data_IF_047192637816
#
_entry.id   IF_047192637816
#
_cell.length_a   1.000
_cell.length_b   1.000
_cell.length_c   1.000
_cell.angle_alpha   90.00
_cell.angle_beta   90.00
_cell.angle_gamma   90.00
#
_symmetry.space_group_name_H-M   'P 1'
#
loop_
_entity.id
_entity.type
_entity.pdbx_description
1 polymer ?
#
# COMPACT_ATOMS: atom_id res chain seq x y z
N UNK A 1 40.30 11.49 85.60
CA UNK A 1 40.07 13.11 86.21
C UNK A 1 40.47 14.26 85.46
N UNK A 2 39.69 14.95 85.02
CA UNK A 2 39.73 16.28 84.65
C UNK A 2 40.67 16.65 83.47
N UNK A 3 40.25 17.55 82.55
CA UNK A 3 40.72 18.87 81.81
C UNK A 3 41.71 18.61 81.38
N UNK A 4 42.11 19.48 80.36
CA UNK A 4 41.70 20.35 79.27
C UNK A 4 42.21 20.50 77.51
N UNK A 5 41.22 21.16 76.94
CA UNK A 5 41.68 21.84 75.66
C UNK A 5 42.82 21.60 74.78
N UNK A 6 42.98 22.20 73.45
CA UNK A 6 42.18 23.18 72.58
C UNK A 6 43.19 22.55 70.92
N UNK A 7 41.88 23.42 69.97
CA UNK A 7 41.62 23.89 69.01
C UNK A 7 41.58 22.92 67.65
N UNK A 8 40.49 23.22 66.83
CA UNK A 8 40.40 24.65 66.10
C UNK A 8 39.16 24.34 65.26
N UNK A 9 38.39 25.74 65.38
CA UNK A 9 37.17 26.03 64.74
C UNK A 9 37.34 26.20 63.54
N UNK A 10 35.98 26.13 62.25
CA UNK A 10 35.72 26.70 60.81
C UNK A 10 36.08 25.91 59.97
N UNK A 11 34.72 24.62 59.69
CA UNK A 11 34.02 25.08 58.09
C UNK A 11 32.79 23.91 58.20
N UNK A 12 31.45 25.11 58.80
CA UNK A 12 30.49 24.77 58.57
C UNK A 12 29.74 25.60 58.45
N UNK A 13 28.56 25.84 56.69
CA UNK A 13 27.85 26.66 56.44
C UNK A 13 28.07 27.19 55.13
N UNK A 14 28.71 26.61 53.33
CA UNK A 14 28.23 26.65 52.41
C UNK A 14 27.67 26.02 51.73
N UNK A 15 26.94 24.70 51.97
CA UNK A 15 27.10 23.55 51.00
C UNK A 15 25.68 23.24 50.70
N UNK A 16 24.31 24.14 51.31
CA UNK A 16 23.46 23.45 51.18
C UNK A 16 22.69 24.50 49.92
N UNK A 17 22.98 25.32 49.19
CA UNK A 17 22.61 26.32 48.20
C UNK A 17 23.03 25.54 46.60
N UNK A 18 25.14 25.10 46.49
CA UNK A 18 25.27 24.26 45.49
C UNK A 18 24.15 23.04 44.79
N UNK A 19 24.09 22.41 45.78
CA UNK A 19 22.97 21.00 45.93
C UNK A 19 21.41 21.19 45.01
N UNK A 20 20.49 22.52 45.07
CA UNK A 20 19.35 22.50 44.54
C UNK A 20 19.40 23.12 43.36
N UNK A 21 20.88 23.60 43.04
CA UNK A 21 20.92 24.07 41.57
C UNK A 21 21.47 22.33 40.82
N UNK A 22 22.13 21.93 41.26
CA UNK A 22 22.41 20.74 40.63
C UNK A 22 21.15 19.58 40.35
N UNK A 23 20.80 19.57 41.54
CA UNK A 23 19.23 18.74 41.10
C UNK A 23 18.07 19.27 40.18
N UNK A 24 18.25 21.04 40.22
CA UNK A 24 17.15 21.65 39.06
C UNK A 24 17.93 21.47 38.02
N UNK A 25 19.42 21.11 37.26
CA UNK A 25 20.33 20.86 36.24
C UNK A 25 20.12 19.58 35.72
N UNK A 26 19.92 18.22 37.08
CA UNK A 26 19.62 17.12 36.57
C UNK A 26 18.17 17.09 35.95
N UNK A 27 17.11 17.33 36.53
CA UNK A 27 16.09 17.47 36.42
C UNK A 27 15.57 18.94 35.03
N UNK A 28 16.25 19.57 34.35
CA UNK A 28 15.84 20.03 33.65
C UNK A 28 16.57 19.20 32.21
N UNK A 29 17.81 18.44 32.55
CA UNK A 29 18.62 17.40 31.72
C UNK A 29 17.84 16.18 31.48
N UNK A 30 16.84 16.05 32.56
CA UNK A 30 15.89 14.72 32.62
C UNK A 30 14.66 14.61 31.68
N UNK A 31 14.32 16.21 31.58
CA UNK A 31 12.89 16.59 30.62
C UNK A 31 13.45 17.02 29.19
N UNK A 32 14.87 17.56 29.21
CA UNK A 32 15.22 17.64 27.93
C UNK A 32 15.58 16.06 26.91
N UNK A 33 15.67 15.04 28.41
CA UNK A 33 16.20 14.03 27.14
C UNK A 33 14.66 13.41 26.91
N UNK A 34 13.51 13.30 27.49
CA UNK A 34 12.46 12.88 26.95
C UNK A 34 11.45 13.66 25.89
N UNK A 35 11.55 14.97 25.55
CA UNK A 35 11.16 15.50 24.61
C UNK A 35 11.61 15.07 23.41
N UNK A 36 10.64 13.54 23.12
CA UNK A 36 10.87 13.25 21.67
C UNK A 36 10.61 13.99 20.41
N UNK A 37 11.44 15.26 19.82
CA UNK A 37 11.40 16.31 18.98
C UNK A 37 9.91 15.91 18.10
N UNK A 38 8.53 16.62 18.15
CA UNK A 38 7.97 16.29 17.12
C UNK A 38 7.64 17.29 16.15
N UNK A 39 7.86 16.86 15.37
CA UNK A 39 7.89 17.88 13.93
C UNK A 39 6.72 18.19 13.37
N UNK A 40 6.19 19.61 12.48
CA UNK A 40 5.15 20.00 12.13
C UNK A 40 5.15 19.44 10.44
N UNK A 41 5.39 18.39 9.88
CA UNK A 41 5.48 17.62 9.22
C UNK A 41 5.23 15.99 9.42
N UNK A 42 5.24 15.62 7.80
CA UNK A 42 5.23 14.01 7.97
C UNK A 42 6.28 13.69 7.12
N UNK A 43 6.75 12.86 7.47
CA UNK A 43 7.77 11.80 6.71
C UNK A 43 7.29 10.32 6.05
N UNK A 44 6.38 10.26 5.10
CA UNK A 44 5.82 8.94 4.89
C UNK A 44 7.18 7.95 5.20
N UNK A 45 6.27 7.17 5.51
CA UNK A 45 6.87 5.35 5.57
C UNK A 45 6.49 4.14 4.84
N UNK A 46 5.55 4.44 4.96
CA UNK A 46 4.18 3.45 4.36
C UNK A 46 2.79 3.85 5.03
N UNK A 47 1.66 2.97 4.29
CA UNK A 47 0.23 2.84 4.96
C UNK A 47 0.27 0.94 4.87
N UNK A 48 -0.92 1.22 5.91
CA UNK A 48 -1.45 -0.17 5.85
C UNK A 48 -3.09 -0.14 5.78
N UNK A 49 -3.61 -0.87 5.26
CA UNK A 49 -5.26 -0.55 5.45
C UNK A 49 -5.53 -1.31 6.43
N UNK A 50 -6.81 -1.28 7.07
CA UNK A 50 -7.11 -2.21 8.41
C UNK A 50 -8.26 -2.69 8.62
N UNK A 51 -8.82 -3.67 8.59
CA UNK A 51 -10.38 -4.30 8.20
C UNK A 51 -11.19 -4.63 7.40
N UNK A 52 -9.94 -4.85 5.98
CA UNK A 52 -10.02 -4.85 4.93
C UNK A 52 -9.20 -6.56 5.21
N UNK A 53 -10.38 -7.70 5.21
CA UNK A 53 -10.46 -9.35 4.49
C UNK A 53 -10.04 -9.07 3.26
N UNK A 54 -8.93 -9.47 2.87
CA UNK A 54 -8.34 -9.90 1.56
C UNK A 54 -9.23 -8.81 0.39
N UNK A 55 -8.57 -7.83 0.15
CA UNK A 55 -8.75 -6.34 -1.24
C UNK A 55 -8.16 -7.76 -2.16
N UNK A 56 -9.38 -8.14 -3.33
CA UNK A 56 -9.05 -8.79 -4.10
C UNK A 56 -8.19 -7.62 -5.27
N UNK A 57 -8.22 -6.32 -4.81
CA UNK A 57 -7.34 -5.61 -5.87
C UNK A 57 -6.78 -4.90 -4.82
N UNK A 58 -5.80 -4.58 -4.15
CA UNK A 58 -5.06 -3.85 -3.00
C UNK A 58 -4.98 -2.62 -3.36
N UNK A 59 -4.15 -2.74 -4.64
CA UNK A 59 -3.74 -1.51 -5.53
C UNK A 59 -4.76 -0.65 -5.72
N UNK A 60 -6.29 -0.98 -6.08
CA UNK A 60 -7.06 0.19 -6.64
C UNK A 60 -7.98 1.02 -5.67
N UNK A 61 -7.63 0.71 -4.39
CA UNK A 61 -7.97 1.71 -2.92
C UNK A 61 -7.12 1.60 -2.17
N UNK A 62 -5.44 1.34 -2.41
CA UNK A 62 -4.51 1.94 -1.38
C UNK A 62 -5.00 2.88 -0.71
N UNK A 63 -4.05 2.77 0.90
CA UNK A 63 -4.55 4.25 1.61
C UNK A 63 -3.71 5.49 0.94
N UNK A 64 -2.65 5.35 0.40
CA UNK A 64 -1.88 6.25 -0.11
C UNK A 64 -3.10 6.79 -1.47
N UNK A 65 -4.17 6.60 -1.89
CA UNK A 65 -4.76 6.85 -2.54
C UNK A 65 -5.83 8.72 -2.15
N UNK A 66 -5.83 8.46 -0.86
CA UNK A 66 -6.64 9.26 0.13
C UNK A 66 -4.93 10.36 0.60
N UNK A 67 -3.70 10.57 0.39
CA UNK A 67 -2.81 11.45 0.87
C UNK A 67 -2.12 11.87 -0.41
N UNK A 68 -2.85 11.81 -1.82
CA UNK A 68 -1.93 12.51 -2.94
C UNK A 68 -2.41 13.97 -3.63
N UNK A 69 -3.03 14.35 -2.55
CA UNK A 69 -3.57 15.67 -3.27
C UNK A 69 -4.30 15.53 -4.20
N UNK A 70 -5.08 15.31 -4.25
CA UNK A 70 -5.82 14.91 -6.10
C UNK A 70 -8.02 14.28 -4.99
N UNK A 71 -8.76 14.75 -5.03
CA UNK A 71 -9.94 14.79 -5.11
C UNK A 71 -10.55 13.94 -5.92
N UNK A 72 -9.79 13.22 -6.95
CA UNK A 72 -10.12 12.48 -8.13
C UNK A 72 -9.81 10.78 -8.24
N UNK A 73 -9.26 10.29 -7.02
CA UNK A 73 -8.48 9.11 -6.39
C UNK A 73 -9.47 9.27 -5.06
N UNK A 74 -9.15 8.07 -4.34
CA UNK A 74 -9.60 7.68 -2.97
C UNK A 74 -8.94 6.32 -2.73
N UNK A 75 -8.93 5.81 -1.52
CA UNK A 75 -8.93 4.71 -0.36
C UNK A 75 -10.70 4.76 -0.45
N UNK A 76 -10.92 3.38 -0.47
CA UNK A 76 -11.90 2.66 -0.74
C UNK A 76 -12.14 1.43 0.58
N UNK A 77 -13.04 1.26 1.21
CA UNK A 77 -13.01 -0.09 1.84
C UNK A 77 -14.93 -1.50 1.73
N UNK A 78 -14.65 -1.94 2.26
CA UNK A 78 -15.82 -2.94 2.36
C UNK A 78 -17.00 -1.86 3.47
N UNK A 79 -18.00 -1.18 2.99
CA UNK A 79 -18.96 -0.28 4.30
C UNK A 79 -19.66 -1.68 5.26
N UNK A 80 -19.37 -2.94 5.18
CA UNK A 80 -19.59 -3.75 5.74
C UNK A 80 -18.75 -4.53 7.12
N UNK A 81 -17.33 -4.15 6.44
CA UNK A 81 -16.10 -4.64 7.46
C UNK A 81 -16.13 -3.21 8.97
N UNK A 82 -16.23 -4.01 9.97
CA UNK A 82 -16.28 -3.20 11.10
C UNK A 82 -14.87 -2.49 11.32
N UNK A 83 -14.43 -1.22 12.02
CA UNK A 83 -13.11 -1.26 11.97
C UNK A 83 -12.19 -0.90 10.72
N UNK A 84 -13.05 -0.62 9.57
CA UNK A 84 -12.64 -0.57 8.15
C UNK A 84 -11.47 0.72 8.03
N UNK A 85 -10.11 1.25 7.42
CA UNK A 85 -9.80 2.32 7.62
C UNK A 85 -8.12 1.75 6.90
N UNK A 86 -7.26 3.21 7.74
CA UNK A 86 -6.07 2.18 7.24
C UNK A 86 -4.80 3.39 8.95
N UNK A 87 -3.98 2.75 8.65
CA UNK A 87 -2.72 2.86 9.76
C UNK A 87 -1.42 4.02 8.27
N UNK A 88 -1.26 4.95 9.18
CA UNK A 88 -0.15 5.37 8.50
C UNK A 88 1.08 5.71 9.30
N UNK A 89 2.32 4.44 9.01
CA UNK A 89 3.63 4.99 9.82
C UNK A 89 4.28 5.78 9.19
N UNK A 90 5.11 6.62 10.00
CA UNK A 90 5.90 7.77 9.80
C UNK A 90 7.06 7.51 10.58
N UNK A 91 8.14 8.12 9.62
CA UNK A 91 9.73 8.31 9.80
C UNK A 91 10.31 8.39 11.24
N UNK A 92 9.39 10.11 11.45
CA UNK A 92 9.65 10.75 12.30
C UNK A 92 8.07 10.86 13.18
N UNK A 93 8.79 11.58 14.36
CA UNK A 93 7.20 11.94 15.39
C UNK A 93 6.72 13.08 14.74
N UNK A 94 5.72 13.11 13.91
CA UNK A 94 4.45 14.59 14.23
C UNK A 94 3.88 14.95 14.85
N UNK A 95 3.18 16.19 14.76
CA UNK A 95 2.20 16.51 15.54
C UNK A 95 1.20 17.41 14.84
N UNK A 96 -0.37 17.00 15.70
CA UNK A 96 -1.06 17.97 14.35
C UNK A 96 -2.35 18.20 15.66
N UNK A 97 -3.15 18.91 15.25
CA UNK A 97 -4.18 19.22 16.03
C UNK A 97 -5.82 18.99 15.26
N UNK A 98 -5.39 19.18 13.63
CA UNK A 98 -6.56 19.61 13.09
C UNK A 98 -6.70 18.35 12.02
N UNK A 99 -7.35 18.02 11.40
CA UNK A 99 -7.95 17.45 9.68
C UNK A 99 -8.80 18.11 8.87
N UNK A 100 -8.26 18.20 7.56
CA UNK A 100 -9.26 18.60 6.75
C UNK A 100 -9.42 16.97 5.97
N UNK A 101 -10.30 16.84 5.21
CA UNK A 101 -10.90 15.71 4.55
C UNK A 101 -11.73 15.72 3.30
N UNK A 102 -11.53 15.32 2.60
CA UNK A 102 -12.66 15.25 1.43
C UNK A 102 -13.45 13.48 1.67
N UNK A 103 -14.37 13.56 2.24
CA UNK A 103 -15.33 12.46 2.28
C UNK A 103 -16.29 12.13 1.28
N UNK A 104 -16.01 10.97 0.83
CA UNK A 104 -16.54 10.45 -0.28
C UNK A 104 -15.70 10.15 -1.02
N UNK A 105 -16.52 9.36 -2.35
CA UNK A 105 -15.13 9.45 -3.60
C UNK A 105 -15.56 10.49 -4.85
N UNK A 106 -15.03 11.46 -5.04
CA UNK A 106 -15.02 12.95 -5.52
C UNK A 106 -14.89 12.95 -7.54
N UNK A 107 -14.62 11.47 -7.66
CA UNK A 107 -14.40 11.20 -9.21
C UNK A 107 -15.79 12.30 -9.88
N UNK A 108 -16.94 11.63 -9.74
CA UNK A 108 -17.50 12.84 -10.44
C UNK A 108 -18.88 12.82 -9.38
N UNK A 109 -20.20 13.09 -9.39
CA UNK A 109 -21.32 13.79 -9.05
C UNK A 109 -21.81 12.03 -8.38
N UNK A 110 -21.82 11.35 -9.48
CA UNK A 110 -22.35 9.52 -9.35
C UNK A 110 -21.43 8.79 -8.59
N UNK A 111 -20.21 8.88 -8.67
CA UNK A 111 -19.35 8.34 -8.08
C UNK A 111 -19.44 8.63 -6.26
N UNK A 112 -19.92 10.26 -6.05
CA UNK A 112 -20.13 10.34 -4.62
C UNK A 112 -21.82 9.93 -4.11
N UNK A 113 -22.19 9.40 -5.54
CA UNK A 113 -23.83 9.28 -4.61
C UNK A 113 -23.80 7.42 -4.72
N UNK A 114 -22.79 6.87 -5.77
CA UNK A 114 -22.83 5.24 -5.12
C UNK A 114 -21.89 4.76 -4.54
N UNK A 115 -21.17 5.28 -3.82
CA UNK A 115 -20.24 5.00 -2.44
C UNK A 115 -20.61 5.49 -1.65
N UNK A 116 -20.78 4.89 -0.09
CA UNK A 116 -20.79 5.25 0.80
C UNK A 116 -20.21 6.69 1.15
N UNK A 117 -20.25 7.26 2.41
CA UNK A 117 -19.43 8.37 2.48
C UNK A 117 -19.60 8.12 4.10
N UNK A 118 -18.66 8.61 4.65
CA UNK A 118 -18.09 8.28 6.31
C UNK A 118 -18.82 9.31 7.08
N UNK A 119 -19.65 8.59 8.19
CA UNK A 119 -20.35 9.51 9.06
C UNK A 119 -19.80 9.51 10.30
N UNK A 120 -19.02 8.74 10.57
CA UNK A 120 -17.54 8.83 12.52
C UNK A 120 -16.54 8.04 12.03
N UNK A 121 -15.82 8.79 12.12
CA UNK A 121 -14.12 8.57 12.01
C UNK A 121 -14.02 8.46 13.66
N UNK A 122 -13.13 7.36 13.70
CA UNK A 122 -11.79 7.31 14.78
C UNK A 122 -10.35 7.73 14.89
N UNK A 123 -10.10 8.78 14.96
CA UNK A 123 -8.31 8.60 14.70
C UNK A 123 -7.48 8.64 16.41
N UNK A 124 -6.23 7.68 16.06
CA UNK A 124 -5.92 7.41 17.16
C UNK A 124 -3.92 7.17 16.75
N UNK A 125 -3.53 8.59 17.76
CA UNK A 125 -1.96 8.15 17.84
C UNK A 125 -1.21 6.63 18.22
N UNK A 126 0.08 6.50 17.87
CA UNK A 126 0.80 5.67 18.89
C UNK A 126 2.01 5.74 18.38
N UNK A 127 2.74 4.75 19.15
CA UNK A 127 4.29 5.41 19.72
C UNK A 127 4.71 4.21 19.51
N UNK A 128 5.64 4.17 18.26
CA UNK A 128 6.28 2.93 17.99
C UNK A 128 7.49 3.38 17.76
N UNK A 129 8.26 2.06 19.09
CA UNK A 129 9.73 2.45 19.30
C UNK A 129 11.13 2.19 18.14
N UNK A 130 10.05 1.04 17.59
CA UNK A 130 11.03 0.41 16.53
C UNK A 130 10.37 0.01 15.16
N UNK A 131 11.19 0.40 13.84
CA UNK A 131 10.26 0.25 12.76
C UNK A 131 9.82 -1.36 12.22
N UNK A 132 10.21 -2.18 13.27
CA UNK A 132 9.91 -3.88 12.96
C UNK A 132 8.10 -3.74 13.35
N UNK A 133 7.91 -4.80 12.74
CA UNK A 133 6.25 -4.80 12.57
C UNK A 133 5.58 -5.98 13.46
N UNK A 134 6.98 -6.14 14.48
CA UNK A 134 5.91 -7.07 15.36
C UNK A 134 6.51 -5.94 16.63
N UNK A 135 6.75 -4.76 16.81
CA UNK A 135 6.74 -4.00 17.77
C UNK A 135 5.07 -3.67 18.60
N UNK A 136 5.59 -3.74 20.07
CA UNK A 136 4.75 -3.20 20.60
C UNK A 136 3.72 -1.61 20.49
N UNK A 137 2.79 -1.26 19.61
CA UNK A 137 1.96 -0.09 19.84
C UNK A 137 1.80 0.18 21.01
N UNK A 138 2.31 1.77 21.84
CA UNK A 138 1.97 2.37 22.59
C UNK A 138 0.70 3.01 22.10
N UNK A 139 -0.42 3.07 22.41
CA UNK A 139 -1.53 3.67 22.35
C UNK A 139 -1.28 5.48 23.11
N UNK A 140 -1.20 6.23 22.39
CA UNK A 140 -1.06 8.00 23.01
C UNK A 140 -2.65 8.72 23.05
N UNK A 141 -2.94 9.46 22.37
CA UNK A 141 -4.35 9.74 21.49
C UNK A 141 -5.31 9.04 21.29
N UNK A 142 -6.79 9.55 21.24
CA UNK A 142 -7.65 8.66 20.62
C UNK A 142 -8.86 9.67 20.71
N UNK A 143 -9.52 9.92 19.74
CA UNK A 143 -10.67 10.66 19.46
C UNK A 143 -12.02 10.30 18.57
N UNK A 144 -13.21 10.14 18.41
CA UNK A 144 -14.34 9.76 17.62
C UNK A 144 -14.35 11.05 17.11
N UNK A 145 -14.86 11.49 15.65
CA UNK A 145 -15.11 12.80 14.96
C UNK A 145 -16.45 12.19 14.12
N UNK A 146 -17.35 13.17 14.54
CA UNK A 146 -18.95 12.68 13.59
C UNK A 146 -18.60 13.74 12.13
N UNK A 147 -18.54 13.43 11.15
CA UNK A 147 -18.79 14.56 9.84
C UNK A 147 -20.26 14.64 9.22
N UNK A 148 -19.71 15.74 8.31
CA UNK A 148 -21.12 15.76 7.85
C UNK A 148 -21.21 15.22 6.32
N UNK A 149 -22.20 14.92 5.85
CA UNK A 149 -22.89 14.17 4.88
C UNK A 149 -21.82 15.39 3.54
N UNK A 150 -21.22 14.68 2.50
CA UNK A 150 -20.80 15.11 1.82
C UNK A 150 -21.48 15.93 0.58
N UNK A 151 -20.97 17.29 0.33
CA UNK A 151 -21.11 17.75 -0.84
C UNK A 151 -20.26 17.92 -2.38
N UNK A 152 -20.94 16.82 -3.49
CA UNK A 152 -20.00 17.11 -4.67
C UNK A 152 -18.69 18.76 -5.22
N UNK A 153 -17.94 18.86 -4.95
CA UNK A 153 -17.17 20.34 -5.53
C UNK A 153 -16.42 20.52 -4.47
N UNK A 154 -16.17 21.88 -4.57
CA UNK A 154 -14.50 22.51 -4.07
C UNK A 154 -15.05 22.73 -2.55
N UNK A 155 -16.49 22.67 -2.49
CA UNK A 155 -17.23 22.94 -1.04
C UNK A 155 -17.40 21.73 0.07
N UNK A 156 -17.21 20.80 -0.85
CA UNK A 156 -17.07 19.14 -0.03
C UNK A 156 -15.64 19.10 0.95
N UNK A 157 -14.97 19.76 1.66
CA UNK A 157 -14.13 19.87 2.13
C UNK A 157 -14.43 19.84 3.70
N UNK A 158 -14.23 19.22 4.48
CA UNK A 158 -14.73 19.71 6.15
C UNK A 158 -13.45 19.52 6.95
N UNK A 159 -13.22 20.54 7.92
CA UNK A 159 -12.67 20.57 8.76
C UNK A 159 -12.53 20.35 10.16
N UNK A 160 -12.02 18.98 11.02
CA UNK A 160 -12.03 18.44 11.83
C UNK A 160 -11.41 19.06 12.83
N UNK A 161 -11.41 19.77 14.04
CA UNK A 161 -11.05 19.68 15.26
C UNK A 161 -10.57 18.87 15.77
N UNK A 162 -9.68 18.54 16.79
CA UNK A 162 -9.29 17.21 17.45
C UNK A 162 -9.40 17.56 18.56
N UNK A 163 -9.61 19.05 18.95
CA UNK A 163 -9.69 19.52 20.74
C UNK A 163 -8.38 19.31 21.51
N UNK A 164 -8.03 18.55 20.78
CA UNK A 164 -6.38 18.26 21.69
C UNK A 164 -5.51 18.47 20.38
N UNK A 165 -3.69 18.16 20.94
CA UNK A 165 -2.37 17.72 20.09
C UNK A 165 -2.64 16.81 19.93
N UNK A 166 -2.73 16.12 18.83
CA UNK A 166 -1.59 14.60 19.18
C UNK A 166 -0.43 14.70 18.40
N UNK A 167 0.01 13.77 18.71
CA UNK A 167 1.84 13.42 18.67
C UNK A 167 1.70 11.63 18.62
N UNK A 168 2.41 11.59 17.61
CA UNK A 168 2.56 10.22 17.48
C UNK A 168 3.57 9.82 16.45
N UNK A 169 4.64 8.40 15.80
CA UNK A 169 5.01 8.16 14.61
C UNK A 169 4.19 7.27 13.97
N UNK A 170 2.66 6.47 14.67
CA UNK A 170 1.78 5.74 14.07
C UNK A 170 0.00 6.68 13.78
N UNK A 171 -0.27 7.50 12.97
CA UNK A 171 -1.31 7.74 13.04
C UNK A 171 -2.39 6.25 12.32
N UNK A 172 -3.57 6.20 12.78
CA UNK A 172 -4.60 5.04 12.47
C UNK A 172 -5.99 5.75 12.14
N UNK A 173 -6.78 5.58 10.98
CA UNK A 173 -8.05 6.59 10.84
C UNK A 173 -8.99 5.43 10.61
N UNK A 174 -10.16 4.62 11.73
CA UNK A 174 -11.02 3.73 11.25
C UNK A 174 -12.41 4.39 10.81
N UNK A 175 -12.55 4.00 10.21
CA UNK A 175 -14.42 4.33 9.81
C UNK A 175 -15.66 3.42 10.59
N UNK A 176 -16.24 4.18 11.98
CA UNK A 176 -16.84 3.61 12.81
C UNK A 176 -18.24 3.62 12.30
N UNK A 177 -18.68 4.63 11.57
CA UNK A 177 -20.33 4.68 10.97
C UNK A 177 -19.88 5.42 9.42
N UNK A 178 -20.79 4.60 9.10
CA UNK A 178 -21.46 5.25 7.10
C UNK A 178 -22.67 5.77 6.92
N UNK A 179 -22.82 6.65 5.97
CA UNK A 179 -24.27 6.99 5.74
C UNK A 179 -25.32 5.54 5.38
N UNK A 180 -24.74 4.85 4.80
CA UNK A 180 -24.93 3.63 4.50
C UNK A 180 -26.35 4.31 3.02
N UNK A 181 -25.62 5.08 2.05
CA UNK A 181 -26.58 5.48 1.09
C UNK A 181 -26.21 4.97 -0.11
N UNK A 182 -24.91 4.25 -0.37
CA UNK A 182 -24.41 3.92 -1.87
C UNK A 182 -24.50 2.24 -1.98
N UNK A 183 -24.70 2.48 -3.72
CA UNK A 183 -25.14 0.71 -4.10
C UNK A 183 -23.83 0.36 -4.25
N UNK A 184 -22.53 0.51 -4.07
CA UNK A 184 -21.65 -0.17 -4.25
C UNK A 184 -21.08 -1.15 -3.53
N UNK A 185 -21.61 -1.06 -1.86
CA UNK A 185 -21.22 -1.22 -0.73
C UNK A 185 -19.80 -0.91 -0.47
N UNK A 186 -19.43 -0.57 -0.88
CA UNK A 186 -17.86 0.69 -0.59
C UNK A 186 -18.14 1.92 -0.02
N UNK A 187 -17.33 2.13 1.15
CA UNK A 187 -16.87 3.55 1.87
C UNK A 187 -15.64 4.14 1.34
N UNK A 188 -15.44 5.75 0.57
CA UNK A 188 -14.36 6.09 0.56
C UNK A 188 -14.34 6.97 1.05
N UNK A 189 -12.86 7.57 0.90
CA UNK A 189 -12.40 8.92 1.71
C UNK A 189 -11.54 9.62 0.52
N UNK A 190 -11.33 10.39 -0.62
CA UNK A 190 -10.84 10.86 -1.37
C UNK A 190 -9.40 11.41 -0.98
N UNK A 191 -9.31 12.27 0.20
CA UNK A 191 -8.01 13.16 0.35
C UNK A 191 -8.04 13.08 2.15
N UNK A 192 -7.04 13.77 2.75
CA UNK A 192 -6.97 13.64 4.18
C UNK A 192 -5.66 14.16 4.54
N UNK A 193 -5.94 15.53 4.83
CA UNK A 193 -4.64 16.38 5.11
C UNK A 193 -4.30 16.32 7.16
N UNK A 194 -3.40 16.59 7.14
CA UNK A 194 -3.02 17.03 8.98
C UNK A 194 -1.89 18.23 8.95
N UNK A 195 -3.39 19.15 10.22
CA UNK A 195 -2.39 20.18 10.39
C UNK A 195 -3.15 20.81 11.22
N UNK A 196 -3.26 21.95 11.30
CA UNK A 196 -3.94 22.70 12.96
C UNK A 196 -4.37 23.95 12.27
N UNK A 197 -5.23 24.18 13.34
CA UNK A 197 -6.18 25.48 12.77
C UNK A 197 -5.82 26.98 13.58
N UNK A 198 -5.44 27.79 12.54
CA UNK A 198 -4.74 28.88 12.49
C UNK A 198 -5.63 30.60 12.36
N UNK A 199 -6.49 31.15 13.21
CA UNK A 199 -7.32 32.12 12.83
C UNK A 199 -8.57 31.37 12.12
N UNK A 200 -9.23 30.35 12.32
CA UNK A 200 -10.08 29.92 12.12
C UNK A 200 -10.26 29.28 10.68
N UNK A 201 -9.05 29.38 9.81
CA UNK A 201 -8.34 28.70 8.72
C UNK A 201 -7.77 27.47 8.84
N UNK A 202 -7.69 26.39 8.31
CA UNK A 202 -6.66 24.87 8.37
C UNK A 202 -5.62 25.22 7.66
N UNK A 203 -4.51 25.07 8.52
CA UNK A 203 -2.93 25.44 7.73
C UNK A 203 -2.55 23.41 7.60
N UNK A 204 -2.50 23.38 6.86
CA UNK A 204 -1.64 21.49 6.42
C UNK A 204 -0.35 21.87 6.73
N UNK A 205 0.06 20.19 7.20
CA UNK A 205 1.71 20.47 7.35
C UNK A 205 2.10 19.68 5.98
N UNK A 206 2.87 19.60 5.49
CA UNK A 206 3.66 19.21 4.41
C UNK A 206 3.92 17.42 4.66
N UNK A 207 3.70 16.91 3.34
CA UNK A 207 4.43 15.81 3.18
C UNK A 207 5.97 15.89 3.19
N UNK A 208 7.27 15.65 3.84
CA UNK A 208 8.62 15.42 3.62
C UNK A 208 8.69 14.60 2.18
N UNK A 209 8.00 13.12 2.33
CA UNK A 209 8.16 12.10 1.25
C UNK A 209 7.11 12.07 0.42
N UNK A 210 6.38 13.28 -0.08
CA UNK A 210 5.71 13.50 -0.66
C UNK A 210 5.47 12.74 -2.10
N UNK A 211 7.00 12.56 -2.61
CA UNK A 211 7.18 12.05 -4.01
C UNK A 211 7.08 10.44 -3.57
N UNK A 212 7.46 9.87 -2.33
CA UNK A 212 7.49 8.35 -2.44
C UNK A 212 5.80 7.62 -2.28
N UNK A 213 5.22 8.73 -1.56
CA UNK A 213 3.73 9.14 -2.10
C UNK A 213 3.03 8.35 -3.74
N UNK A 214 3.77 9.06 -4.68
CA UNK A 214 3.38 9.39 -5.77
C UNK A 214 3.77 7.97 -6.13
N UNK A 215 5.12 7.81 -6.10
CA UNK A 215 5.68 6.19 -6.36
C UNK A 215 5.28 5.42 -5.96
N UNK A 216 4.58 4.98 -5.15
CA UNK A 216 4.00 3.92 -4.81
C UNK A 216 2.68 3.95 -5.58
N UNK A 217 1.91 5.08 -5.67
CA UNK A 217 0.70 5.09 -6.59
C UNK A 217 0.92 4.45 -7.75
N UNK A 218 1.85 4.96 -8.47
CA UNK A 218 2.47 4.73 -9.78
C UNK A 218 2.90 2.86 -9.60
N UNK A 219 3.34 2.52 -8.77
CA UNK A 219 3.70 1.25 -8.85
C UNK A 219 2.64 0.24 -8.82
N UNK A 220 1.31 1.01 -8.18
CA UNK A 220 0.24 0.43 -8.06
C UNK A 220 -0.64 0.65 -9.10
N UNK A 221 -0.68 1.59 -10.02
CA UNK A 221 -0.85 1.54 -11.68
C UNK A 221 -0.66 0.67 -12.51
N UNK A 222 0.83 0.70 -12.20
CA UNK A 222 1.60 -0.35 -13.00
C UNK A 222 0.86 -2.41 -12.85
N UNK A 223 0.61 -2.28 -11.49
CA UNK A 223 0.38 -3.29 -10.86
C UNK A 223 -1.42 -3.83 -11.28
N UNK A 224 -1.86 -2.62 -11.46
CA UNK A 224 -3.36 -2.47 -11.82
C UNK A 224 -3.38 -3.09 -13.62
N UNK A 225 -2.43 -2.95 -13.91
CA UNK A 225 -2.36 -2.65 -15.57
C UNK A 225 -2.09 -4.21 -15.53
N UNK A 226 -0.64 -4.74 -15.00
CA UNK A 226 -0.70 -6.36 -15.14
C UNK A 226 -1.87 -7.26 -14.41
N UNK A 227 -2.86 -6.70 -13.41
CA UNK A 227 -3.87 -7.72 -13.65
C UNK A 227 -5.38 -7.59 -14.54
N UNK A 228 -5.28 -6.41 -14.91
CA UNK A 228 -6.37 -6.24 -16.21
C UNK A 228 -5.57 -7.23 -17.46
N UNK A 229 -4.40 -7.01 -17.40
CA UNK A 229 -3.63 -8.22 -18.60
C UNK A 229 -3.95 -9.54 -18.70
N UNK A 230 -3.89 -9.47 -16.85
CA UNK A 230 -4.44 -11.00 -16.58
C UNK A 230 -5.96 -11.74 -16.83
N UNK A 231 -6.23 -10.87 -16.12
CA UNK A 231 -8.63 -11.39 -16.45
C UNK A 231 -8.52 -11.44 -17.90
N UNK A 232 -8.21 -10.41 -19.24
CA UNK A 232 -7.77 -10.79 -20.19
C UNK A 232 -7.64 -12.32 -21.13
N UNK A 233 -6.37 -12.17 -20.18
CA UNK A 233 -5.76 -13.93 -20.57
C UNK A 233 -6.65 -14.88 -20.46
N UNK A 234 -7.20 -14.84 -19.05
CA UNK A 234 -8.36 -16.05 -18.43
C UNK A 234 -9.64 -15.72 -19.05
N UNK A 235 -10.11 -14.54 -19.70
CA UNK A 235 -11.22 -14.53 -20.95
C UNK A 235 -11.02 -14.96 -22.07
N UNK A 236 -9.73 -15.03 -22.55
CA UNK A 236 -9.33 -15.54 -23.51
C UNK A 236 -9.52 -16.98 -23.97
N UNK A 237 -8.94 -17.61 -22.94
CA UNK A 237 -8.05 -18.95 -22.63
C UNK A 237 -9.46 -19.53 -22.41
N UNK A 238 -10.64 -19.01 -21.92
CA UNK A 238 -12.39 -19.53 -21.80
C UNK A 238 -12.67 -19.98 -23.21
N UNK A 239 -12.26 -18.92 -24.26
CA UNK A 239 -12.80 -19.16 -25.89
C UNK A 239 -11.97 -19.99 -26.25
N UNK A 240 -10.78 -20.40 -26.34
CA UNK A 240 -9.38 -20.80 -26.68
C UNK A 240 -8.41 -20.99 -26.90
N UNK A 241 -7.34 -21.85 -26.80
CA UNK A 241 -5.68 -21.89 -26.63
C UNK A 241 -5.24 -20.62 -26.80
N UNK A 242 -4.50 -19.99 -25.71
CA UNK A 242 -3.48 -18.82 -25.52
C UNK A 242 -1.88 -19.78 -25.69
N UNK A 243 -0.73 -19.76 -26.38
CA UNK A 243 -0.36 -19.88 -26.84
C UNK A 243 1.45 -18.73 -26.46
N UNK A 244 2.16 -19.43 -24.98
CA UNK A 244 3.44 -18.33 -24.77
C UNK A 244 4.51 -19.08 -25.86
N UNK A 245 5.66 -18.20 -25.90
CA UNK A 245 6.72 -18.39 -26.67
C UNK A 245 7.86 -18.17 -25.88
N UNK A 246 8.88 -19.31 -25.60
CA UNK A 246 10.26 -19.05 -26.13
C UNK A 246 11.21 -19.62 -26.71
N UNK A 247 12.82 -19.20 -27.21
CA UNK A 247 13.35 -19.40 -28.54
C UNK A 247 13.57 -20.51 -28.96
N UNK A 248 12.29 -21.84 -29.47
CA UNK A 248 12.26 -23.04 -29.12
C UNK A 248 11.10 -23.46 -29.01
N UNK A 249 10.70 -23.94 -27.50
CA UNK A 249 9.07 -23.79 -27.06
C UNK A 249 7.94 -22.72 -27.12
N UNK A 250 7.07 -23.98 -27.47
CA UNK A 250 5.99 -23.58 -27.32
C UNK A 250 5.43 -23.77 -25.91
N UNK A 251 4.50 -23.26 -25.03
CA UNK A 251 3.87 -23.09 -23.87
C UNK A 251 2.00 -22.72 -23.95
N UNK A 252 1.69 -23.92 -24.06
CA UNK A 252 0.42 -23.46 -24.67
C UNK A 252 -0.29 -23.48 -22.69
N UNK A 253 -0.87 -22.59 -22.38
CA UNK A 253 -1.43 -22.20 -21.04
C UNK A 253 -2.80 -22.28 -21.01
N UNK A 254 -3.41 -22.46 -20.29
CA UNK A 254 -5.00 -22.25 -19.93
C UNK A 254 -4.94 -21.45 -18.28
N UNK A 255 -5.17 -20.56 -17.74
CA UNK A 255 -5.92 -19.91 -16.53
C UNK A 255 -7.49 -19.82 -16.83
N UNK A 256 -7.86 -19.83 -15.92
CA UNK A 256 -9.74 -19.90 -15.75
C UNK A 256 -10.38 -19.42 -14.38
N UNK A 257 -11.06 -18.35 -14.72
CA UNK A 257 -11.84 -17.87 -13.71
C UNK A 257 -12.06 -18.49 -12.04
N UNK A 258 -12.35 -19.90 -12.54
CA UNK A 258 -11.96 -20.61 -10.97
C UNK A 258 -11.11 -21.02 -10.60
N UNK A 259 -9.72 -20.61 -10.89
CA UNK A 259 -8.43 -20.39 -10.25
C UNK A 259 -8.08 -22.04 -10.59
N UNK A 260 -8.46 -22.53 -11.40
CA UNK A 260 -7.80 -23.46 -12.26
C UNK A 260 -6.53 -23.49 -13.23
N UNK A 261 -5.74 -23.66 -13.61
CA UNK A 261 -4.62 -23.68 -14.61
C UNK A 261 -4.15 -25.41 -15.40
N UNK A 262 -3.76 -25.04 -16.40
CA UNK A 262 -3.45 -26.19 -16.83
C UNK A 262 -1.75 -25.20 -18.01
N UNK A 263 -1.21 -26.29 -18.13
CA UNK A 263 0.18 -25.74 -19.11
C UNK A 263 0.58 -27.14 -19.72
N UNK A 264 1.36 -27.20 -20.84
CA UNK A 264 2.38 -28.12 -21.47
C UNK A 264 3.20 -27.44 -22.27
N UNK A 265 4.10 -28.11 -22.46
CA UNK A 265 5.53 -27.50 -23.28
C UNK A 265 5.77 -28.69 -24.28
N UNK A 266 5.75 -28.17 -25.07
CA UNK A 266 6.26 -28.58 -26.55
C UNK A 266 7.25 -28.11 -27.32
N UNK A 267 8.52 -28.61 -27.47
CA UNK A 267 9.91 -28.59 -27.80
C UNK A 267 9.66 -28.87 -29.48
N UNK A 268 10.28 -27.97 -30.01
CA UNK A 268 10.58 -27.92 -31.88
C UNK A 268 11.44 -29.20 -31.76
N UNK A 269 11.32 -29.58 -33.41
CA UNK A 269 11.41 -30.71 -34.31
C UNK A 269 13.25 -30.73 -33.84
N UNK A 270 13.42 -32.46 -33.36
CA UNK A 270 14.92 -32.72 -32.95
C UNK A 270 15.01 -32.96 -31.65
N UNK A 271 14.25 -32.84 -30.30
CA UNK A 271 14.18 -33.08 -29.53
C UNK A 271 13.69 -34.38 -28.91
N UNK A 272 14.42 -35.23 -28.26
CA UNK A 272 13.83 -36.45 -27.79
C UNK A 272 12.47 -36.21 -26.63
N UNK A 273 12.26 -35.12 -26.09
CA UNK A 273 11.49 -34.65 -25.20
C UNK A 273 10.05 -34.05 -25.60
N UNK A 274 10.06 -34.14 -27.12
CA UNK A 274 8.77 -33.69 -28.18
C UNK A 274 7.59 -33.35 -27.51
N UNK A 275 7.15 -33.98 -26.75
CA UNK A 275 5.90 -32.78 -25.96
C UNK A 275 6.06 -33.89 -24.17
N UNK A 276 5.68 -32.36 -23.50
CA UNK A 276 5.86 -33.26 -21.86
C UNK A 276 4.07 -32.96 -21.56
N UNK A 277 3.97 -33.85 -20.92
CA UNK A 277 2.22 -34.25 -20.29
C UNK A 277 1.74 -33.11 -19.54
N UNK A 278 0.56 -32.68 -19.94
CA UNK A 278 -0.28 -31.33 -19.36
C UNK A 278 0.08 -31.34 -17.48
N UNK A 279 0.55 -30.32 -17.13
CA UNK A 279 0.25 -29.84 -15.51
C UNK A 279 -0.72 -28.98 -15.45
N UNK A 280 -2.02 -29.94 -14.68
CA UNK A 280 -2.82 -29.20 -14.45
C UNK A 280 -2.75 -29.30 -12.57
N UNK A 281 -3.65 -27.99 -11.84
CA UNK A 281 -3.59 -27.38 -10.30
C UNK A 281 -4.44 -25.96 -10.44
N UNK A 282 -4.08 -25.86 -9.26
CA UNK A 282 -4.92 -24.40 -8.66
C UNK A 282 -4.02 -23.27 -8.94
N UNK A 283 -4.17 -22.14 -9.16
CA UNK A 283 -3.03 -20.84 -9.17
C UNK A 283 -3.93 -20.18 -7.64
N UNK A 284 -2.96 -19.26 -7.79
CA UNK A 284 -3.44 -18.02 -6.58
C UNK A 284 -2.26 -16.75 -6.67
N UNK A 285 -3.01 -16.08 -6.72
CA UNK A 285 -2.11 -14.75 -6.97
C UNK A 285 -1.58 -14.35 -5.24
N UNK A 286 -0.25 -14.32 -5.29
CA UNK A 286 0.35 -13.97 -4.11
C UNK A 286 0.71 -12.79 -3.93
N UNK A 287 1.31 -12.30 -4.95
CA UNK A 287 1.66 -10.54 -4.57
C UNK A 287 1.14 -9.90 -6.27
N UNK A 288 1.29 -8.82 -6.45
CA UNK A 288 0.95 -7.63 -7.30
C UNK A 288 1.76 -6.48 -7.06
N UNK A 289 2.87 -6.33 -7.96
CA UNK A 289 4.14 -5.02 -7.88
C UNK A 289 4.09 -5.07 -9.42
N UNK A 290 4.91 -3.33 -9.18
CA UNK A 290 5.38 -3.37 -10.17
C UNK A 290 5.99 -4.36 -11.49
N UNK A 291 6.68 -4.84 -10.90
CA UNK A 291 7.08 -6.39 -11.62
C UNK A 291 6.45 -7.46 -12.41
N UNK A 292 4.57 -7.37 -11.97
CA UNK A 292 4.11 -8.60 -12.55
C UNK A 292 3.23 -8.84 -11.43
N UNK A 293 2.47 -9.65 -11.75
CA UNK A 293 1.07 -10.47 -11.00
C UNK A 293 2.52 -11.94 -10.45
N UNK A 294 2.70 -12.20 -9.50
CA UNK A 294 3.61 -13.48 -8.79
C UNK A 294 2.00 -14.42 -8.43
N UNK A 295 2.20 -15.90 -9.50
CA UNK A 295 1.15 -16.70 -9.05
C UNK A 295 2.14 -17.61 -8.52
N UNK A 296 1.20 -18.39 -7.70
CA UNK A 296 2.01 -19.30 -7.14
C UNK A 296 0.89 -20.55 -7.50
N UNK A 297 1.89 -21.56 -8.36
CA UNK A 297 0.76 -23.26 -9.20
C UNK A 297 1.16 -24.25 -8.00
N UNK A 298 -0.17 -24.44 -7.98
CA UNK A 298 -0.41 -26.08 -6.53
C UNK A 298 -0.26 -26.44 -8.01
N UNK A 299 0.49 -28.19 -7.97
CA UNK A 299 0.11 -29.25 -8.32
C UNK A 299 0.53 -30.71 -8.12
N UNK A 300 -0.07 -31.44 -8.76
CA UNK A 300 0.51 -33.03 -8.04
C UNK A 300 0.84 -33.68 -9.11
N UNK A 301 2.56 -33.84 -9.18
CA UNK A 301 3.44 -34.33 -10.07
C UNK A 301 2.93 -35.74 -10.81
N UNK A 302 3.14 -36.95 -11.07
CA UNK A 302 3.11 -38.02 -12.08
C UNK A 302 3.58 -39.21 -10.79
N UNK A 303 3.81 -38.73 -9.41
CA UNK A 303 4.16 -39.41 -8.49
C UNK A 303 3.23 -39.23 -7.11
N UNK A 304 2.43 -38.56 -7.61
CA UNK A 304 1.33 -38.03 -6.46
C UNK A 304 2.12 -36.48 -5.36
N UNK A 305 3.06 -36.11 -5.55
CA UNK A 305 3.69 -34.85 -4.50
C UNK A 305 3.48 -33.96 -5.11
N UNK A 306 2.35 -33.29 -4.31
CA UNK A 306 2.55 -31.66 -4.29
C UNK A 306 3.61 -30.64 -4.48
N UNK A 307 3.68 -30.57 -5.20
CA UNK A 307 4.19 -29.25 -5.86
C UNK A 307 4.13 -28.20 -5.95
N UNK A 308 5.07 -26.80 -5.42
CA UNK A 308 4.13 -25.24 -6.26
C UNK A 308 5.69 -24.91 -6.53
N UNK A 309 5.43 -24.12 -7.87
CA UNK A 309 6.29 -23.40 -7.74
C UNK A 309 5.66 -21.37 -8.43
N UNK A 310 6.72 -20.99 -8.60
CA UNK A 310 5.92 -19.84 -8.71
C UNK A 310 6.41 -18.97 -10.14
N UNK A 311 5.51 -18.33 -10.75
CA UNK A 311 5.81 -17.50 -11.70
C UNK A 311 5.24 -15.66 -11.82
N UNK A 312 5.88 -15.28 -12.26
CA UNK A 312 5.72 -13.97 -12.64
C UNK A 312 4.99 -13.90 -13.72
N UNK A 313 3.62 -13.11 -14.06
CA UNK A 313 2.79 -12.72 -15.02
C UNK A 313 2.88 -11.39 -15.60
N UNK A 314 3.56 -10.64 -16.50
CA UNK A 314 3.59 -9.07 -16.34
C UNK A 314 2.72 -8.48 -17.54
N UNK A 315 2.15 -8.05 -17.85
CA UNK A 315 1.79 -6.95 -18.72
C UNK A 315 2.95 -6.20 -19.60
N UNK A 316 3.91 -6.09 -20.60
CA UNK A 316 4.95 -5.55 -20.83
C UNK A 316 4.47 -4.68 -21.75
N UNK A 317 5.03 -2.89 -21.69
CA UNK A 317 4.40 -2.14 -21.86
C UNK A 317 5.85 -1.06 -22.23
N UNK A 318 5.36 0.03 -23.39
CA UNK A 318 6.43 0.48 -23.98
C UNK A 318 7.63 0.99 -22.70
N UNK A 319 8.76 0.77 -22.89
CA UNK A 319 9.86 1.47 -22.09
C UNK A 319 10.41 -0.20 -21.15
N UNK A 320 9.76 -0.84 -21.43
CA UNK A 320 9.96 -2.12 -20.80
C UNK A 320 11.17 -2.90 -21.14
N UNK A 321 12.15 -3.03 -20.91
CA UNK A 321 12.95 -4.25 -21.32
C UNK A 321 12.33 -5.74 -22.39
N UNK A 322 11.34 -6.55 -21.50
CA UNK A 322 10.69 -6.91 -22.61
C UNK A 322 10.09 -6.88 -24.00
N UNK A 323 9.38 -5.20 -23.95
CA UNK A 323 8.81 -4.94 -24.81
C UNK A 323 10.01 -4.25 -25.96
N UNK A 324 11.33 -4.16 -25.61
CA UNK A 324 11.83 -3.11 -26.10
C UNK A 324 13.07 -4.14 -27.41
N UNK A 325 13.22 -5.49 -26.71
CA UNK A 325 13.75 -6.48 -26.96
C UNK A 325 13.45 -7.59 -27.68
N UNK A 326 12.33 -7.78 -27.60
CA UNK A 326 11.50 -9.00 -27.70
C UNK A 326 11.26 -9.28 -28.99
N UNK A 327 11.54 -10.69 -29.92
CA UNK A 327 11.65 -10.56 -31.10
C UNK A 327 10.40 -12.04 -31.43
N UNK A 328 9.65 -11.20 -31.76
CA UNK A 328 8.60 -13.09 -32.39
C UNK A 328 9.28 -13.81 -33.13
N UNK A 329 8.45 -14.90 -33.17
CA UNK A 329 8.77 -16.28 -33.93
C UNK A 329 9.75 -15.97 -35.32
N UNK A 330 9.72 -14.47 -35.84
CA UNK A 330 10.09 -14.25 -37.04
C UNK A 330 11.09 -14.13 -36.95
N UNK A 331 11.67 -13.11 -35.90
CA UNK A 331 13.07 -12.56 -35.53
C UNK A 331 12.88 -11.09 -35.68
N UNK A 332 11.84 -10.48 -36.21
CA UNK A 332 11.24 -9.11 -36.07
C UNK A 332 10.97 -8.50 -34.50
N UNK A 333 10.91 -7.39 -34.38
CA UNK A 333 10.85 -6.90 -32.80
C UNK A 333 9.49 -7.22 -32.88
N UNK A 334 8.70 -6.71 -31.66
CA UNK A 334 7.51 -7.14 -31.82
C UNK A 334 6.58 -5.39 -31.67
N UNK A 335 7.39 -4.26 -31.39
CA UNK A 335 7.25 -2.75 -31.64
C UNK A 335 7.01 -2.61 -33.06
N UNK A 336 8.12 -3.71 -34.43
CA UNK A 336 7.74 -3.22 -35.53
C UNK A 336 6.24 -3.89 -35.84
N UNK A 337 6.12 -4.82 -35.01
CA UNK A 337 4.66 -5.42 -36.21
C UNK A 337 3.79 -5.49 -35.45
N UNK A 338 3.48 -5.14 -34.18
CA UNK A 338 2.04 -5.14 -33.36
C UNK A 338 2.23 -3.35 -33.15
N UNK A 339 0.83 -3.16 -32.83
CA UNK A 339 0.95 -1.60 -32.23
C UNK A 339 0.46 -1.78 -30.74
N UNK A 340 1.22 -1.15 -29.93
CA UNK A 340 1.00 -1.11 -28.39
C UNK A 340 -0.40 -0.45 -28.00
N UNK A 341 -1.02 0.13 -28.70
CA UNK A 341 -2.60 0.39 -28.66
C UNK A 341 -3.66 -0.60 -29.09
N UNK A 342 -2.62 -2.00 -29.63
CA UNK A 342 -4.35 -2.73 -29.79
C UNK A 342 -3.42 -4.11 -29.73
N UNK A 343 -2.57 -4.50 -29.61
CA UNK A 343 -2.46 -5.95 -28.85
C UNK A 343 -1.53 -5.39 -27.34
N UNK A 344 -1.31 -6.64 -26.72
CA UNK A 344 -0.68 -6.70 -25.02
C UNK A 344 0.51 -7.41 -26.14
N UNK A 345 1.60 -7.41 -25.34
CA UNK A 345 2.85 -8.28 -25.15
C UNK A 345 2.87 -8.55 -23.50
N UNK A 346 2.42 -9.75 -23.33
CA UNK A 346 2.27 -10.63 -22.41
C UNK A 346 3.10 -11.55 -21.86
N UNK A 347 3.94 -11.65 -20.44
CA UNK A 347 5.15 -12.66 -20.35
C UNK A 347 4.95 -13.19 -19.12
N UNK A 348 5.10 -14.44 -18.95
CA UNK A 348 5.03 -15.26 -18.41
C UNK A 348 6.66 -16.01 -18.30
N UNK A 349 7.06 -15.73 -16.58
CA UNK A 349 8.09 -15.71 -16.27
C UNK A 349 8.47 -16.45 -15.32
N UNK A 350 9.09 -17.93 -15.37
CA UNK A 350 9.21 -18.85 -13.92
C UNK A 350 10.65 -18.47 -13.15
N UNK A 351 9.99 -18.63 -11.87
CA UNK A 351 10.94 -18.11 -10.71
C UNK A 351 12.35 -18.49 -10.39
N UNK A 352 12.06 -19.89 -10.42
CA UNK A 352 12.90 -21.09 -9.88
C UNK A 352 13.91 -21.03 -11.25
N UNK A 353 13.44 -21.12 -12.71
CA UNK A 353 14.73 -21.16 -13.53
C UNK A 353 15.17 -19.63 -14.21
N UNK A 354 14.01 -18.89 -14.29
CA UNK A 354 14.59 -17.52 -14.70
C UNK A 354 13.94 -17.66 -16.08
N UNK A 355 13.31 -18.46 -16.81
CA UNK A 355 12.61 -19.07 -18.28
C UNK A 355 11.28 -17.85 -18.39
N UNK A 356 11.64 -17.43 -19.23
CA UNK A 356 10.46 -16.39 -19.86
C UNK A 356 9.75 -16.85 -21.06
N UNK A 357 8.50 -17.01 -21.24
CA UNK A 357 7.67 -17.22 -22.00
C UNK A 357 6.95 -15.41 -22.81
N UNK A 358 6.36 -14.98 -24.19
CA UNK A 358 5.91 -14.53 -23.78
C UNK A 358 4.66 -14.63 -25.07
N UNK A 359 3.94 -14.10 -25.41
CA UNK A 359 2.49 -14.05 -25.58
C UNK A 359 2.56 -12.79 -25.97
N UNK A 360 1.66 -12.36 -27.74
CA UNK A 360 1.75 -10.78 -28.05
C UNK A 360 0.65 -10.77 -29.33
N UNK A 361 -0.54 -11.86 -29.30
CA UNK A 361 -1.29 -11.94 -30.03
C UNK A 361 -2.61 -11.81 -29.71
N UNK A 362 -2.29 -11.21 -28.19
CA UNK A 362 -3.89 -10.95 -28.08
C UNK A 362 -4.36 -9.55 -28.18
N UNK A 363 -5.60 -9.43 -28.46
CA UNK A 363 -5.86 -7.75 -29.06
C UNK A 363 -6.53 -7.25 -27.78
N UNK A 364 -5.75 -6.04 -27.83
CA UNK A 364 -6.69 -5.61 -26.74
C UNK A 364 -8.14 -5.13 -26.79
N UNK A 365 -9.15 -5.26 -25.52
CA UNK A 365 -10.49 -4.73 -25.69
C UNK A 365 -10.69 -3.32 -26.14
N UNK A 366 -11.56 -2.97 -27.10
CA UNK A 366 -12.26 -2.04 -27.74
C UNK A 366 -12.76 -1.09 -26.69
#
# INVERSE_FOLDING_TARGET
MGLNQFHSTYLFLSRTKRSRYFYLLIFSIVFSFQCKGSEKQFDYLRTQSVGQVSPEEPWRFSPELALDNKTTTAFCASSKEAGSGFTLYLKSYSQFSALQMFNGFHKSSVDLKSNDAVKKIRITTFDMETDDLKSKLKMNETVDLELNKPKFGKSGFQVLDLDSKFQGNVVRLEILETFGSGSTGRVCISEVSFGELKEKKFVSYPWVSFDKIKHTIEQFGKAEKHFSGFRQLILTNEKGTISFYDQGTILPVFFKSDQTFSFSEMYGEGDPMGFLPSIVGTYTILQSSEEGLELNLSYYDQGGIERNISWVFKRAEVGDEDYENFKTKLGTRFSEVFNPKTHYLLVLKEKESGRTFYHYELPKPK
#
